data_IF_378295889212
#
_entry.id   IF_378295889212
#
_cell.length_a   1.000
_cell.length_b   1.000
_cell.length_c   1.000
_cell.angle_alpha   90.00
_cell.angle_beta   90.00
_cell.angle_gamma   90.00
#
_symmetry.space_group_name_H-M   'P 1'
#
loop_
_entity.id
_entity.type
_entity.pdbx_description
1 polymer ?
#
# COMPACT_ATOMS: atom_id res chain seq x y z
N UNK A 1 -93.19 51.16 -1.45
CA UNK A 1 -93.52 49.89 -1.44
C UNK A 1 -92.23 49.48 -1.71
N UNK A 2 -91.43 48.26 -1.18
CA UNK A 2 -90.28 47.83 -0.97
C UNK A 2 -88.97 47.84 -1.74
N UNK A 3 -87.73 47.84 -1.85
CA UNK A 3 -86.64 47.47 -3.02
C UNK A 3 -86.03 46.21 -1.98
N UNK A 4 -86.74 45.54 -2.29
CA UNK A 4 -86.81 43.89 -2.46
C UNK A 4 -85.16 43.62 -1.64
N UNK A 5 -85.04 42.96 -0.28
CA UNK A 5 -84.46 42.59 0.04
C UNK A 5 -83.43 41.19 -0.35
N UNK A 6 -84.52 40.57 -2.02
CA UNK A 6 -84.70 39.67 -1.86
C UNK A 6 -82.62 39.71 -3.48
N UNK A 7 -82.63 40.77 -3.51
CA UNK A 7 -81.44 41.63 -5.14
C UNK A 7 -80.27 41.48 -3.93
N UNK A 8 -79.98 41.97 -2.70
CA UNK A 8 -79.00 42.04 -2.20
C UNK A 8 -78.54 41.09 -1.99
N UNK A 9 -79.58 39.81 -1.13
CA UNK A 9 -79.06 38.56 -1.05
C UNK A 9 -78.15 37.69 -2.27
N UNK A 10 -78.34 37.79 -3.30
CA UNK A 10 -78.54 37.26 -4.55
C UNK A 10 -76.93 37.80 -5.33
N UNK A 11 -76.76 39.38 -5.00
CA UNK A 11 -75.14 39.80 -5.52
C UNK A 11 -74.37 39.44 -4.36
N UNK A 12 -74.56 39.24 -2.76
CA UNK A 12 -73.95 38.79 -2.10
C UNK A 12 -73.46 37.43 -1.95
N UNK A 13 -74.04 36.40 -2.35
CA UNK A 13 -73.85 35.02 -2.63
C UNK A 13 -72.83 34.85 -3.95
N UNK A 14 -73.45 35.18 -5.13
CA UNK A 14 -72.60 35.19 -6.17
C UNK A 14 -70.98 35.85 -6.13
N UNK A 15 -71.07 36.75 -5.28
CA UNK A 15 -69.68 37.34 -4.88
C UNK A 15 -68.76 36.50 -4.19
N UNK A 16 -69.38 36.19 -2.85
CA UNK A 16 -69.17 35.02 -2.14
C UNK A 16 -68.02 33.69 -2.66
N UNK A 17 -69.28 33.04 -3.65
CA UNK A 17 -68.78 31.78 -4.44
C UNK A 17 -67.71 32.31 -5.51
N UNK A 18 -67.86 33.32 -6.15
CA UNK A 18 -66.77 33.58 -7.42
C UNK A 18 -65.29 33.77 -6.23
N UNK A 19 -65.68 34.34 -4.92
CA UNK A 19 -64.23 34.99 -4.18
C UNK A 19 -63.65 33.09 -3.55
N UNK A 20 -64.61 32.41 -3.24
CA UNK A 20 -64.17 30.74 -2.59
C UNK A 20 -63.60 30.15 -4.18
N UNK A 21 -63.68 30.22 -5.28
CA UNK A 21 -63.82 29.95 -6.38
C UNK A 21 -62.01 30.23 -7.08
N UNK A 22 -61.70 31.23 -6.95
CA UNK A 22 -60.64 32.17 -6.60
C UNK A 22 -59.39 32.36 -6.21
N UNK A 23 -60.10 31.80 -4.68
CA UNK A 23 -58.86 31.59 -3.34
C UNK A 23 -58.96 29.72 -3.83
N UNK A 24 -59.64 29.15 -4.04
CA UNK A 24 -59.32 27.55 -3.88
C UNK A 24 -58.49 27.45 -5.43
N UNK A 25 -58.42 28.64 -6.71
CA UNK A 25 -57.88 28.37 -8.15
C UNK A 25 -56.49 28.53 -7.29
N UNK A 26 -55.81 29.97 -6.74
CA UNK A 26 -54.74 30.50 -5.81
C UNK A 26 -54.25 29.60 -4.94
N UNK A 27 -54.91 28.68 -4.33
CA UNK A 27 -54.47 27.66 -3.47
C UNK A 27 -54.04 26.35 -4.34
N UNK A 28 -54.61 25.82 -5.41
CA UNK A 28 -54.01 24.85 -6.10
C UNK A 28 -52.83 25.49 -6.60
N UNK A 29 -52.93 26.79 -7.05
CA UNK A 29 -51.76 27.46 -7.98
C UNK A 29 -50.89 26.85 -7.11
N UNK A 30 -50.69 27.75 -5.83
CA UNK A 30 -49.19 28.02 -4.55
C UNK A 30 -49.03 26.12 -4.31
N UNK A 31 -49.75 25.16 -4.01
CA UNK A 31 -49.25 23.68 -3.87
C UNK A 31 -48.95 23.45 -4.86
N UNK A 32 -49.23 23.47 -6.44
CA UNK A 32 -47.93 22.94 -7.36
C UNK A 32 -46.94 23.92 -7.67
N UNK A 33 -46.50 25.50 -7.56
CA UNK A 33 -45.29 25.90 -7.20
C UNK A 33 -44.66 25.08 -6.20
N UNK A 34 -45.19 24.79 -4.69
CA UNK A 34 -44.26 24.11 -3.95
C UNK A 34 -44.01 22.82 -4.52
N UNK A 35 -44.55 21.95 -5.09
CA UNK A 35 -44.16 20.49 -5.36
C UNK A 35 -43.09 20.67 -6.19
N UNK A 36 -43.40 21.52 -7.10
CA UNK A 36 -41.89 21.92 -8.37
C UNK A 36 -41.06 22.60 -7.98
N UNK A 37 -40.81 23.36 -6.89
CA UNK A 37 -39.46 23.63 -6.53
C UNK A 37 -38.88 22.30 -5.27
N UNK A 38 -39.97 21.48 -4.79
CA UNK A 38 -39.31 20.77 -3.86
C UNK A 38 -38.26 19.50 -4.85
N UNK A 39 -39.27 19.21 -6.40
CA UNK A 39 -38.99 18.30 -6.88
C UNK A 39 -37.65 19.01 -7.54
N UNK A 40 -37.82 20.23 -7.62
CA UNK A 40 -36.08 20.63 -8.52
C UNK A 40 -35.04 20.78 -7.83
N UNK A 41 -35.36 20.89 -6.27
CA UNK A 41 -34.57 20.78 -5.33
C UNK A 41 -33.73 19.58 -5.04
N UNK A 42 -34.85 18.36 -5.04
CA UNK A 42 -34.06 16.92 -5.14
C UNK A 42 -33.67 16.67 -6.27
N UNK A 43 -34.28 17.09 -7.23
CA UNK A 43 -33.46 16.64 -8.73
C UNK A 43 -31.72 17.38 -9.09
N UNK A 44 -32.11 18.55 -8.27
CA UNK A 44 -30.16 19.56 -8.39
C UNK A 44 -29.63 18.71 -7.59
N UNK A 45 -30.10 18.87 -6.09
CA UNK A 45 -29.45 18.43 -5.25
C UNK A 45 -28.71 16.77 -5.53
N UNK A 46 -29.67 15.96 -6.23
CA UNK A 46 -28.92 14.29 -6.84
C UNK A 46 -28.21 15.05 -7.73
N UNK A 47 -28.46 15.53 -8.69
CA UNK A 47 -27.42 15.99 -9.48
C UNK A 47 -26.18 16.36 -9.34
N UNK A 48 -26.17 17.48 -7.89
CA UNK A 48 -24.94 18.03 -7.20
C UNK A 48 -23.81 16.75 -6.52
N UNK A 49 -24.93 15.82 -5.69
CA UNK A 49 -24.00 14.43 -5.16
C UNK A 49 -23.42 13.77 -5.99
N UNK A 50 -24.49 13.48 -7.28
CA UNK A 50 -23.93 12.57 -8.25
C UNK A 50 -22.77 13.57 -9.20
N UNK A 51 -22.59 14.83 -9.67
CA UNK A 51 -21.57 15.32 -10.13
C UNK A 51 -20.92 15.12 -8.92
N UNK A 52 -20.45 15.70 -8.02
CA UNK A 52 -19.29 15.37 -6.93
C UNK A 52 -19.14 13.97 -6.46
N UNK A 53 -19.68 12.75 -6.88
CA UNK A 53 -19.89 11.74 -7.08
C UNK A 53 -19.40 11.10 -8.19
N UNK A 54 -18.56 11.98 -9.16
CA UNK A 54 -17.67 11.27 -10.51
C UNK A 54 -16.65 10.88 -9.59
N UNK A 55 -17.00 9.19 -9.04
CA UNK A 55 -15.23 8.98 -8.34
C UNK A 55 -15.04 8.30 -10.02
N UNK A 56 -13.38 9.44 -10.32
CA UNK A 56 -13.08 9.01 -11.08
C UNK A 56 -12.45 7.93 -10.83
N UNK A 57 -12.14 6.77 -11.68
CA UNK A 57 -11.96 5.46 -11.80
C UNK A 57 -10.13 5.49 -11.50
N UNK A 58 -9.86 4.32 -11.41
CA UNK A 58 -8.57 4.41 -11.78
C UNK A 58 -8.01 5.20 -12.91
N UNK A 59 -7.07 5.81 -12.85
CA UNK A 59 -6.55 6.41 -12.97
C UNK A 59 -4.92 7.38 -13.42
N UNK A 60 -3.92 6.91 -14.46
CA UNK A 60 -2.87 6.94 -14.06
C UNK A 60 -1.92 7.80 -15.36
N UNK A 61 -0.80 9.05 -15.47
CA UNK A 61 -0.47 8.91 -15.93
C UNK A 61 1.63 9.08 -15.96
N UNK A 62 2.33 8.99 -16.97
CA UNK A 62 3.63 8.73 -16.74
C UNK A 62 3.90 9.96 -17.34
N UNK A 63 4.54 10.62 -17.12
CA UNK A 63 5.13 11.78 -16.94
C UNK A 63 6.34 12.22 -17.62
N UNK A 64 7.19 11.15 -17.08
CA UNK A 64 8.63 10.96 -17.91
C UNK A 64 8.86 9.74 -17.37
N UNK A 65 9.80 9.63 -18.75
CA UNK A 65 10.87 8.07 -18.33
C UNK A 65 12.27 8.00 -19.16
N UNK A 66 12.91 7.45 -18.34
CA UNK A 66 14.63 7.30 -18.49
C UNK A 66 15.26 6.21 -18.12
N UNK A 67 15.90 5.56 -19.34
CA UNK A 67 16.67 4.76 -19.22
C UNK A 67 18.21 4.59 -19.65
N UNK A 68 19.04 4.16 -18.48
CA UNK A 68 20.80 4.44 -18.96
C UNK A 68 21.29 3.21 -18.79
N UNK A 69 22.05 2.42 -19.60
CA UNK A 69 22.85 1.30 -19.57
C UNK A 69 23.89 1.56 -18.62
N UNK A 70 24.20 0.76 -17.49
CA UNK A 70 25.18 0.85 -16.53
C UNK A 70 26.56 -0.17 -17.05
N UNK A 71 27.70 0.11 -16.33
CA UNK A 71 28.82 -0.43 -17.04
C UNK A 71 28.84 -2.08 -16.04
N UNK A 72 28.71 -2.45 -15.41
CA UNK A 72 27.97 -3.68 -14.96
C UNK A 72 27.15 -4.65 -15.80
N UNK A 73 26.53 -4.24 -16.48
CA UNK A 73 25.49 -4.53 -17.26
C UNK A 73 24.23 -4.74 -17.18
N UNK A 74 23.66 -3.49 -16.24
CA UNK A 74 22.14 -3.31 -15.56
C UNK A 74 22.10 -1.77 -16.32
N UNK A 75 20.59 -1.80 -16.06
CA UNK A 75 20.48 -0.47 -17.03
C UNK A 75 19.48 0.10 -15.56
N UNK A 76 19.57 1.35 -15.71
CA UNK A 76 19.44 2.30 -14.49
C UNK A 76 17.88 2.90 -15.24
N UNK A 77 16.71 2.53 -14.34
CA UNK A 77 15.81 3.34 -15.21
C UNK A 77 15.30 4.36 -13.98
N UNK A 78 14.24 5.71 -14.35
CA UNK A 78 13.64 6.44 -13.28
C UNK A 78 12.05 6.75 -14.11
N UNK A 79 10.98 6.38 -13.52
CA UNK A 79 9.61 6.89 -14.26
C UNK A 79 9.06 7.79 -13.31
N UNK A 80 8.39 8.65 -13.89
CA UNK A 80 7.68 9.92 -13.13
C UNK A 80 6.43 9.29 -13.18
N UNK A 81 5.42 9.52 -12.52
CA UNK A 81 4.05 9.08 -12.53
C UNK A 81 3.07 10.33 -12.07
N UNK A 82 1.67 10.21 -12.25
CA UNK A 82 1.14 11.37 -11.65
C UNK A 82 -0.15 10.47 -11.39
N UNK A 83 -0.96 10.41 -10.53
CA UNK A 83 -1.92 9.82 -10.00
C UNK A 83 -3.32 10.56 -11.00
N UNK A 84 -4.26 10.37 -11.57
CA UNK A 84 -5.63 11.80 -11.79
C UNK A 84 -6.44 10.85 -11.61
N UNK A 85 -6.76 9.68 -11.18
CA UNK A 85 -8.09 8.56 -10.93
C UNK A 85 -8.21 9.13 -9.05
N UNK A 86 -8.37 8.05 -8.84
CA UNK A 86 -8.56 7.22 -7.46
C UNK A 86 -7.63 6.68 -6.46
N UNK A 87 -6.66 6.95 -5.59
CA UNK A 87 -5.86 6.34 -5.04
C UNK A 87 -5.49 4.95 -4.93
N UNK A 88 -4.70 4.43 -5.46
CA UNK A 88 -4.12 2.94 -5.53
C UNK A 88 -2.20 2.79 -5.80
N UNK A 89 -2.04 1.50 -5.73
CA UNK A 89 -0.84 0.76 -5.84
C UNK A 89 -0.65 1.58 -6.85
N UNK A 90 1.00 1.07 -7.55
CA UNK A 90 1.26 1.60 -8.74
C UNK A 90 1.98 0.62 -8.91
N UNK A 91 3.13 -0.15 -9.99
CA UNK A 91 3.61 -0.96 -10.57
C UNK A 91 4.40 -0.46 -11.76
N UNK A 92 5.73 -0.85 -12.64
CA UNK A 92 6.15 -0.74 -13.35
C UNK A 92 6.07 -2.00 -13.80
N UNK A 93 6.37 -2.41 -15.28
CA UNK A 93 6.74 -2.81 -16.43
C UNK A 93 7.74 -2.41 -17.58
N UNK A 94 8.87 -3.01 -18.06
CA UNK A 94 9.30 -3.01 -19.18
C UNK A 94 9.48 -3.54 -19.80
N UNK A 95 8.95 -3.54 -21.60
CA UNK A 95 8.91 -4.56 -22.87
C UNK A 95 9.75 -3.75 -23.71
N UNK A 96 10.35 -5.21 -24.34
CA UNK A 96 11.69 -4.90 -25.39
C UNK A 96 11.26 -5.67 -26.25
N UNK A 97 10.80 -5.29 -27.70
CA UNK A 97 10.01 -6.34 -28.77
C UNK A 97 8.43 -7.11 -28.59
N UNK A 98 8.01 -6.55 -27.22
CA UNK A 98 6.62 -7.16 -26.96
C UNK A 98 6.96 -8.37 -25.82
N UNK A 99 7.84 -8.56 -25.33
CA UNK A 99 8.70 -9.06 -23.95
C UNK A 99 8.71 -8.60 -23.20
N UNK A 100 7.79 -8.91 -21.55
CA UNK A 100 8.41 -8.14 -20.69
C UNK A 100 9.79 -8.37 -20.02
N UNK A 101 10.61 -7.86 -19.92
CA UNK A 101 11.94 -7.92 -19.99
C UNK A 101 11.93 -7.25 -17.77
N UNK A 102 11.38 -6.52 -17.59
CA UNK A 102 11.41 -6.03 -16.15
C UNK A 102 9.81 -5.86 -15.66
N UNK A 103 9.61 -5.71 -14.11
CA UNK A 103 8.65 -5.80 -13.12
C UNK A 103 9.15 -5.32 -12.14
N UNK A 104 8.68 -3.92 -11.59
CA UNK A 104 8.73 -4.07 -10.35
C UNK A 104 7.27 -3.47 -9.55
N UNK A 105 7.20 -4.33 -8.43
CA UNK A 105 5.33 -4.24 -8.34
C UNK A 105 5.19 -2.73 -6.88
N UNK A 106 6.21 -1.52 -7.42
CA UNK A 106 6.57 -0.57 -6.21
C UNK A 106 7.85 -0.02 -6.17
N UNK A 107 8.13 0.57 -5.02
CA UNK A 107 9.18 1.43 -5.18
C UNK A 107 10.32 0.16 -4.76
N UNK A 108 11.82 0.20 -4.32
CA UNK A 108 12.80 -0.59 -4.20
C UNK A 108 13.15 -0.58 -3.01
N UNK A 109 13.36 -2.02 -2.51
CA UNK A 109 13.41 -2.50 -0.81
C UNK A 109 12.38 -2.67 0.23
N UNK A 110 12.21 -3.75 1.17
CA UNK A 110 11.20 -3.92 1.23
C UNK A 110 11.17 -2.97 2.56
N UNK A 111 9.71 -2.77 3.21
CA UNK A 111 9.66 -1.29 4.49
C UNK A 111 9.32 -1.78 4.91
N UNK A 112 9.69 -1.41 6.52
CA UNK A 112 9.82 -2.38 7.77
C UNK A 112 9.63 -1.30 9.03
N UNK A 113 9.26 -1.34 10.31
CA UNK A 113 9.51 -0.77 11.46
C UNK A 113 9.55 -1.24 12.56
N UNK A 114 10.00 -0.54 13.39
CA UNK A 114 10.28 -0.98 14.92
C UNK A 114 9.02 -0.77 15.70
N UNK A 115 8.46 -1.54 16.20
CA UNK A 115 7.17 -1.54 17.51
C UNK A 115 8.10 -1.70 18.64
N UNK A 116 8.16 -1.28 19.97
CA UNK A 116 8.98 -1.44 20.99
C UNK A 116 8.38 -1.35 22.36
N UNK A 117 8.46 -2.12 23.23
CA UNK A 117 7.77 -1.74 24.37
C UNK A 117 9.20 -1.57 25.40
N UNK A 118 8.68 -0.70 26.83
CA UNK A 118 9.85 -0.84 27.69
C UNK A 118 10.31 -1.61 28.48
N UNK A 119 9.79 -3.23 28.51
CA UNK A 119 9.44 -4.35 29.07
C UNK A 119 10.06 -5.18 28.35
N UNK A 120 11.01 -5.83 29.15
CA UNK A 120 12.00 -7.01 28.56
C UNK A 120 11.18 -8.37 29.38
N UNK A 121 11.40 -9.57 28.62
CA UNK A 121 11.15 -11.01 28.45
C UNK A 121 9.52 -11.20 28.50
N UNK A 122 9.20 -10.10 27.54
CA UNK A 122 8.14 -10.38 27.26
C UNK A 122 7.75 -10.86 25.90
N UNK A 123 7.05 -11.55 25.67
CA UNK A 123 6.39 -12.44 24.37
C UNK A 123 5.60 -11.58 23.58
N UNK A 124 5.93 -10.80 22.39
CA UNK A 124 4.98 -10.07 21.27
C UNK A 124 3.76 -11.03 20.64
N UNK A 125 2.37 -10.63 21.48
CA UNK A 125 1.63 -10.77 20.86
C UNK A 125 1.69 -11.32 18.83
N UNK A 126 1.65 -12.41 18.44
CA UNK A 126 1.59 -12.60 17.35
C UNK A 126 0.85 -11.99 16.27
N UNK A 127 -0.72 -12.17 16.19
CA UNK A 127 -1.32 -11.66 15.47
C UNK A 127 -1.62 -10.26 15.54
N UNK A 128 -1.81 -9.25 16.41
CA UNK A 128 -2.08 -7.99 16.06
C UNK A 128 -0.78 -7.40 15.41
N UNK A 129 0.47 -7.83 15.29
CA UNK A 129 1.39 -7.47 14.80
C UNK A 129 1.13 -7.70 13.17
N UNK A 130 0.33 -8.47 12.60
CA UNK A 130 0.41 -8.59 11.58
C UNK A 130 -1.14 -7.89 10.84
N UNK A 131 -1.61 -7.06 11.50
CA UNK A 131 -2.66 -5.95 10.83
C UNK A 131 -2.30 -4.74 11.40
N UNK A 132 -0.78 -4.71 11.66
CA UNK A 132 -0.25 -2.97 12.85
C UNK A 132 0.13 -2.32 11.55
N UNK A 133 -0.14 -1.19 11.24
CA UNK A 133 0.11 -0.03 9.95
C UNK A 133 1.26 0.45 10.59
N UNK A 134 2.58 0.15 9.40
CA UNK A 134 3.74 1.05 9.49
C UNK A 134 3.86 2.41 9.66
N UNK A 135 2.89 3.08 9.98
CA UNK A 135 2.87 4.54 10.51
C UNK A 135 3.58 5.06 11.66
N UNK A 136 4.36 5.87 11.92
CA UNK A 136 5.24 6.41 13.15
C UNK A 136 3.65 6.77 14.27
N UNK A 137 4.11 6.29 15.39
CA UNK A 137 2.60 6.11 16.43
C UNK A 137 1.72 5.24 16.73
N UNK A 138 1.71 4.21 15.73
CA UNK A 138 0.93 3.05 15.77
C UNK A 138 0.93 2.59 17.10
N UNK A 139 -0.23 1.95 17.86
CA UNK A 139 0.66 0.94 18.41
C UNK A 139 -0.85 -0.11 18.46
N UNK A 140 0.38 -0.99 19.14
CA UNK A 140 -0.21 -2.72 19.46
C UNK A 140 -0.85 -2.71 20.59
N UNK A 141 -1.77 -2.98 21.25
CA UNK A 141 -1.64 -2.89 23.01
C UNK A 141 -2.40 -4.67 22.94
N UNK A 142 -1.83 -5.58 23.88
CA UNK A 142 -2.50 -7.02 24.27
C UNK A 142 -1.90 -7.15 25.76
N UNK A 143 -2.61 -8.16 26.22
CA UNK A 143 -2.71 -8.58 27.78
C UNK A 143 -2.13 -7.55 28.97
N UNK A 144 -2.47 -5.90 28.60
CA UNK A 144 -1.83 -5.01 29.47
C UNK A 144 -0.43 -4.75 29.12
N UNK A 145 -0.12 -4.80 27.35
CA UNK A 145 1.25 -4.65 26.91
C UNK A 145 0.81 -3.81 25.89
N UNK A 146 1.32 -2.55 25.75
CA UNK A 146 1.49 -1.42 24.75
C UNK A 146 3.24 -1.61 24.08
N UNK A 147 2.75 -2.46 22.72
CA UNK A 147 4.11 -1.61 21.95
C UNK A 147 3.94 -0.64 20.81
N UNK A 148 4.58 0.16 20.49
CA UNK A 148 4.99 1.52 19.62
C UNK A 148 5.70 1.49 18.61
N UNK A 149 4.84 1.95 17.47
CA UNK A 149 6.03 2.18 16.33
C UNK A 149 6.64 3.94 16.36
N UNK A 150 7.83 4.02 17.01
CA UNK A 150 8.30 5.30 17.38
C UNK A 150 9.36 5.93 16.13
N UNK A 151 9.73 5.13 15.37
CA UNK A 151 10.18 5.61 13.85
C UNK A 151 9.50 5.79 13.13
N UNK A 152 9.49 6.17 11.87
CA UNK A 152 9.35 6.42 10.91
C UNK A 152 9.36 4.67 10.38
N UNK A 153 8.64 4.42 9.13
CA UNK A 153 9.23 3.60 8.38
C UNK A 153 10.57 3.45 7.69
N UNK A 154 11.39 2.49 7.60
CA UNK A 154 12.86 2.38 6.79
C UNK A 154 12.84 1.49 6.06
N UNK A 155 13.34 1.31 4.48
CA UNK A 155 13.59 0.72 3.49
C UNK A 155 14.91 0.19 3.63
N UNK A 156 14.68 -1.60 2.79
CA UNK A 156 16.11 -1.77 2.84
C UNK A 156 16.04 -1.96 1.20
N UNK A 157 17.56 -2.61 0.86
CA UNK A 157 18.34 -2.50 -0.27
C UNK A 157 17.24 -2.88 -1.22
N UNK A 158 17.59 -3.03 -2.73
CA UNK A 158 16.55 -3.61 -3.58
C UNK A 158 17.24 -5.20 -4.10
N UNK A 159 18.36 -5.58 -3.40
CA UNK A 159 18.61 -6.47 -3.57
C UNK A 159 19.93 -6.40 -2.48
N UNK A 160 20.00 -7.96 -1.78
CA UNK A 160 21.25 -8.16 -0.76
C UNK A 160 22.80 -8.22 -1.37
N UNK A 161 23.39 -8.36 -0.47
CA UNK A 161 24.73 -8.19 -0.68
C UNK A 161 25.48 -9.71 0.24
N UNK A 162 26.85 -9.66 -0.43
CA UNK A 162 27.48 -10.57 0.96
C UNK A 162 28.26 -9.72 1.90
N UNK A 163 27.74 -10.34 2.64
CA UNK A 163 27.80 -10.20 4.32
C UNK A 163 28.37 -10.86 5.17
N UNK A 164 28.90 -10.84 6.57
CA UNK A 164 29.70 -11.68 7.22
C UNK A 164 28.25 -12.07 8.08
N UNK A 165 27.81 -13.10 8.53
CA UNK A 165 26.39 -13.80 9.25
C UNK A 165 27.08 -14.89 10.23
N UNK A 166 27.15 -14.61 11.20
CA UNK A 166 27.14 -15.11 12.49
C UNK A 166 29.07 -15.67 11.65
N UNK A 167 29.77 -15.26 11.68
CA UNK A 167 31.24 -15.35 11.19
C UNK A 167 31.20 -16.36 10.19
N UNK A 168 30.51 -16.39 9.06
CA UNK A 168 30.03 -16.71 7.70
C UNK A 168 30.00 -16.28 6.68
N UNK A 169 30.46 -15.63 5.40
CA UNK A 169 30.16 -15.18 4.64
C UNK A 169 28.72 -15.76 3.96
N UNK A 170 27.68 -15.24 4.28
CA UNK A 170 26.27 -15.45 3.20
C UNK A 170 26.30 -14.56 2.30
N UNK A 171 25.52 -14.95 1.03
CA UNK A 171 25.20 -14.09 -0.62
C UNK A 171 23.94 -13.69 -0.21
N UNK A 172 23.38 -12.56 -0.87
CA UNK A 172 22.63 -11.52 -1.09
C UNK A 172 21.78 -11.73 0.80
N UNK A 173 22.47 -11.30 1.29
CA UNK A 173 21.74 -10.51 2.69
C UNK A 173 21.29 -9.47 2.57
N UNK A 174 19.85 -9.52 2.54
CA UNK A 174 19.11 -8.39 2.89
C UNK A 174 19.10 -7.60 4.35
N UNK A 175 19.15 -8.28 5.22
CA UNK A 175 19.59 -7.79 6.77
C UNK A 175 20.06 -8.34 7.49
N UNK A 176 20.97 -7.99 8.33
CA UNK A 176 22.22 -8.10 9.21
C UNK A 176 22.14 -7.39 10.59
N UNK A 177 21.46 -7.83 11.29
CA UNK A 177 21.39 -7.17 12.56
C UNK A 177 22.06 -8.09 13.86
N UNK A 178 23.22 -7.43 14.43
CA UNK A 178 24.23 -8.66 15.35
C UNK A 178 24.45 -7.57 16.74
N UNK A 179 23.84 -6.99 17.51
CA UNK A 179 24.11 -6.36 18.32
C UNK A 179 24.51 -7.22 19.40
N UNK A 180 25.84 -7.40 19.77
CA UNK A 180 25.96 -8.11 21.18
C UNK A 180 27.11 -9.18 20.74
N UNK A 181 26.84 -9.56 19.29
CA UNK A 181 27.26 -10.72 18.73
C UNK A 181 28.39 -10.25 17.60
N UNK A 182 29.44 -11.18 17.21
CA UNK A 182 30.51 -10.66 16.14
C UNK A 182 30.05 -11.36 14.42
N UNK A 183 30.35 -9.89 13.98
CA UNK A 183 30.63 -9.97 12.70
C UNK A 183 29.29 -9.65 11.64
N UNK A 184 28.59 -8.78 12.38
CA UNK A 184 27.51 -8.21 11.71
C UNK A 184 27.34 -6.61 10.90
N UNK A 185 26.74 -5.86 10.01
CA UNK A 185 26.55 -4.85 10.11
C UNK A 185 25.60 -4.00 11.18
N UNK A 186 25.35 -2.45 10.99
CA UNK A 186 24.16 -1.91 11.39
C UNK A 186 23.17 -3.24 11.05
N UNK A 187 21.96 -3.40 11.60
CA UNK A 187 20.56 -3.51 10.48
C UNK A 187 20.79 -1.84 9.44
N UNK A 188 20.22 -2.25 7.92
CA UNK A 188 19.97 -1.30 7.00
C UNK A 188 19.38 -0.02 8.05
N UNK A 189 20.27 1.14 7.77
CA UNK A 189 19.64 2.47 7.69
C UNK A 189 19.23 3.11 9.69
N UNK A 190 18.76 1.75 10.30
CA UNK A 190 18.38 2.57 11.91
C UNK A 190 19.41 2.53 12.88
N UNK A 191 18.88 2.75 13.95
CA UNK A 191 19.47 3.19 15.11
C UNK A 191 18.68 2.07 15.75
N UNK A 192 18.95 0.62 16.01
CA UNK A 192 18.49 0.18 16.60
C UNK A 192 17.38 0.43 18.45
N UNK A 193 16.48 0.38 18.52
CA UNK A 193 15.69 0.85 19.70
C UNK A 193 16.65 0.07 21.04
N UNK A 194 16.83 0.57 22.31
CA UNK A 194 17.37 -0.26 23.07
C UNK A 194 17.41 -1.26 23.49
N UNK A 195 18.90 -2.00 22.84
CA UNK A 195 18.31 -3.68 22.80
C UNK A 195 18.06 -4.12 24.05
N UNK A 196 18.03 -3.25 25.42
CA UNK A 196 17.81 -3.83 26.55
C UNK A 196 16.53 -3.99 27.10
N UNK A 197 15.59 -3.75 25.78
CA UNK A 197 14.24 -3.52 25.73
C UNK A 197 13.67 -4.74 24.44
N UNK A 198 12.04 -5.03 25.02
CA UNK A 198 11.89 -5.58 23.58
C UNK A 198 11.42 -5.22 22.35
N UNK A 199 11.54 -5.63 20.91
CA UNK A 199 10.99 -4.94 20.16
C UNK A 199 10.42 -6.05 19.11
N UNK A 200 9.60 -5.55 18.08
CA UNK A 200 9.14 -6.14 16.85
C UNK A 200 9.71 -5.40 15.65
N UNK A 201 10.62 -6.24 14.96
CA UNK A 201 10.76 -5.58 13.62
C UNK A 201 9.10 -6.48 12.78
N UNK A 202 8.68 -5.03 11.64
CA UNK A 202 7.48 -5.81 11.17
C UNK A 202 8.31 -5.25 10.10
N UNK A 203 8.60 -5.94 8.69
CA UNK A 203 8.77 -6.02 7.51
C UNK A 203 7.92 -6.46 6.40
N UNK A 204 7.89 -5.66 5.50
CA UNK A 204 6.69 -6.17 4.22
C UNK A 204 7.49 -5.69 2.84
N UNK A 205 6.92 -5.89 1.94
CA UNK A 205 7.07 -6.07 0.69
C UNK A 205 6.74 -7.01 -0.60
N UNK A 206 7.54 -7.13 -1.61
CA UNK A 206 6.98 -7.41 -2.70
C UNK A 206 8.27 -8.68 -2.92
N UNK A 207 8.61 -9.90 -3.12
CA UNK A 207 9.64 -10.67 -3.03
C UNK A 207 9.32 -11.00 -4.91
N UNK A 208 10.63 -10.88 -5.83
CA UNK A 208 10.49 -10.84 -7.38
C UNK A 208 11.53 -12.12 -7.84
N UNK A 209 11.16 -13.40 -7.38
CA UNK A 209 12.08 -14.42 -7.13
C UNK A 209 12.35 -14.75 -8.89
N UNK A 210 13.65 -15.10 -9.48
CA UNK A 210 13.59 -15.40 -10.48
C UNK A 210 14.37 -16.39 -11.37
N UNK A 211 15.18 -17.38 -9.77
CA UNK A 211 15.19 -18.52 -9.45
C UNK A 211 14.82 -19.32 -8.58
N UNK A 212 14.70 -20.61 -8.58
CA UNK A 212 13.95 -21.61 -7.12
C UNK A 212 15.43 -21.36 -6.24
N UNK A 213 14.44 -20.59 -5.51
CA UNK A 213 15.40 -19.58 -4.12
C UNK A 213 15.43 -20.40 -2.84
N UNK A 214 16.36 -20.58 -1.72
CA UNK A 214 15.97 -20.78 -0.63
C UNK A 214 16.03 -19.37 0.18
N UNK A 215 15.65 -19.53 1.08
CA UNK A 215 15.29 -17.88 2.07
C UNK A 215 16.14 -18.12 3.46
N UNK A 216 16.60 -17.83 4.19
CA UNK A 216 17.38 -18.35 5.37
C UNK A 216 17.34 -16.92 6.45
N UNK A 217 16.85 -17.54 7.76
CA UNK A 217 17.37 -16.52 8.61
C UNK A 217 18.15 -17.03 9.87
N UNK A 218 18.66 -16.16 10.94
CA UNK A 218 19.60 -16.48 11.66
C UNK A 218 19.10 -15.45 12.79
N UNK A 219 18.11 -15.76 13.86
CA UNK A 219 17.64 -14.84 14.64
C UNK A 219 17.79 -15.51 15.97
N UNK A 220 17.68 -14.21 17.07
CA UNK A 220 18.15 -14.34 18.61
C UNK A 220 16.99 -13.49 18.76
N UNK A 221 16.00 -12.88 19.31
CA UNK A 221 14.93 -14.60 19.76
C UNK A 221 13.80 -15.17 18.98
N UNK A 222 13.86 -14.56 17.67
CA UNK A 222 13.06 -15.58 16.96
C UNK A 222 12.27 -14.22 15.70
N UNK A 223 11.68 -15.20 14.70
CA UNK A 223 11.24 -14.93 13.37
C UNK A 223 11.05 -15.72 12.26
N UNK A 224 9.91 -14.87 11.50
CA UNK A 224 8.84 -15.55 10.51
C UNK A 224 9.09 -15.13 8.85
N UNK A 225 8.90 -15.85 8.28
CA UNK A 225 8.65 -15.37 6.97
C UNK A 225 7.05 -16.12 6.23
N UNK A 226 6.47 -14.91 6.01
CA UNK A 226 5.49 -15.41 5.02
C UNK A 226 5.00 -14.91 3.56
N UNK A 227 5.04 -15.97 2.57
CA UNK A 227 5.03 -15.18 1.32
C UNK A 227 3.57 -16.19 0.78
N UNK A 228 3.04 -15.16 -0.52
CA UNK A 228 1.94 -15.85 -0.93
C UNK A 228 1.93 -14.87 -2.35
N UNK A 229 1.75 -16.19 -3.46
CA UNK A 229 1.66 -15.36 -4.84
C UNK A 229 0.95 -14.12 -5.17
N UNK A 230 2.04 -13.20 -5.74
CA UNK A 230 1.33 -11.79 -6.06
C UNK A 230 -0.22 -12.11 -6.97
N UNK A 231 -1.36 -11.36 -6.90
CA UNK A 231 -2.06 -11.31 -7.46
C UNK A 231 -2.64 -9.66 -7.78
N UNK A 232 -3.55 -9.70 -8.77
CA UNK A 232 -3.36 -8.10 -9.21
C UNK A 232 -4.68 -7.62 -8.75
N UNK A 233 -4.87 -7.51 -6.86
CA UNK A 233 -6.00 -7.59 -6.60
C UNK A 233 -5.72 -6.26 -5.44
N UNK A 234 -6.42 -5.23 -4.67
CA UNK A 234 -5.90 -4.09 -4.15
C UNK A 234 -5.74 -4.88 -2.76
N UNK A 235 -4.58 -4.33 -2.26
CA UNK A 235 -4.77 -5.50 -0.91
C UNK A 235 -3.63 -4.00 -0.48
N UNK A 236 -4.15 -3.70 1.07
CA UNK A 236 -3.96 -2.76 1.95
C UNK A 236 -2.24 -2.44 2.55
N UNK A 237 -1.53 -1.47 2.32
CA UNK A 237 -0.28 -1.67 3.22
C UNK A 237 -0.24 -2.01 4.72
N UNK A 238 -0.90 -2.22 5.35
CA UNK A 238 -1.11 -2.66 6.55
C UNK A 238 -1.47 -4.36 6.89
N UNK A 239 -1.84 -5.34 6.18
CA UNK A 239 -2.40 -6.39 5.94
C UNK A 239 -1.91 -7.25 4.72
N UNK A 240 -1.09 -7.53 4.13
CA UNK A 240 -0.77 -8.40 3.22
C UNK A 240 -0.76 -9.68 3.36
N UNK A 241 -0.35 -10.24 4.10
CA UNK A 241 -0.92 -11.41 4.04
C UNK A 241 -2.15 -11.91 5.23
N UNK A 242 -2.53 -10.93 5.44
CA UNK A 242 -4.13 -11.03 6.44
C UNK A 242 -3.82 -11.00 8.16
N UNK A 243 -4.70 -11.32 8.63
CA UNK A 243 -4.74 -11.59 10.23
C UNK A 243 -4.97 -13.16 10.24
N UNK A 244 -4.28 -13.96 9.18
CA UNK A 244 -4.31 -15.19 9.52
C UNK A 244 -2.58 -15.65 8.85
N UNK A 245 -1.65 -15.21 9.88
CA UNK A 245 -0.13 -15.98 9.58
C UNK A 245 -0.29 -16.68 8.64
N UNK A 246 0.64 -16.40 7.45
CA UNK A 246 0.82 -17.20 6.69
C UNK A 246 1.94 -17.54 6.67
N UNK A 247 2.90 -17.62 7.98
CA UNK A 247 4.14 -18.13 8.13
C UNK A 247 4.04 -19.28 7.63
N UNK A 248 4.28 -19.56 6.18
CA UNK A 248 4.35 -20.95 5.36
C UNK A 248 6.14 -21.21 4.72
N UNK A 249 6.65 -19.94 5.05
CA UNK A 249 7.83 -20.22 4.28
C UNK A 249 9.05 -20.76 5.69
N UNK A 250 9.23 -20.30 6.57
CA UNK A 250 9.55 -20.42 8.34
C UNK A 250 8.71 -19.63 8.68
N UNK A 251 8.51 -20.56 10.05
CA UNK A 251 7.58 -20.17 11.68
C UNK A 251 8.51 -20.26 12.82
N UNK A 252 9.14 -19.61 12.90
CA UNK A 252 9.60 -19.38 14.61
C UNK A 252 9.14 -18.19 15.44
N UNK A 253 8.00 -17.90 15.35
CA UNK A 253 7.72 -17.34 16.34
C UNK A 253 7.33 -17.53 17.81
N UNK A 254 8.76 -17.53 18.22
CA UNK A 254 9.03 -18.61 19.66
C UNK A 254 10.29 -18.27 20.60
N UNK A 255 10.65 -17.18 21.31
CA UNK A 255 11.72 -17.24 21.88
C UNK A 255 12.62 -18.50 22.05
N UNK A 256 13.45 -18.65 21.22
CA UNK A 256 14.66 -19.21 21.63
C UNK A 256 16.37 -18.07 21.74
N UNK A 257 17.49 -19.07 21.60
CA UNK A 257 18.84 -18.55 21.34
C UNK A 257 19.02 -18.51 20.09
N UNK A 258 20.08 -17.51 19.17
CA UNK A 258 20.85 -17.32 18.25
C UNK A 258 20.68 -18.87 17.15
N UNK A 259 19.61 -19.12 16.53
CA UNK A 259 19.59 -20.01 15.38
C UNK A 259 19.08 -19.88 14.04
N UNK A 260 19.64 -21.05 13.14
CA UNK A 260 19.47 -20.49 11.64
C UNK A 260 18.41 -21.42 11.24
N UNK A 261 17.30 -21.14 10.46
CA UNK A 261 16.66 -21.54 9.89
C UNK A 261 16.28 -21.37 8.10
N UNK A 262 16.12 -22.30 7.47
CA UNK A 262 15.99 -22.41 6.20
C UNK A 262 14.42 -22.83 5.72
N UNK A 263 14.06 -21.60 4.21
CA UNK A 263 13.00 -21.94 3.88
C UNK A 263 12.88 -23.74 3.17
N UNK A 264 11.71 -23.99 2.65
CA UNK A 264 11.47 -24.80 1.58
C UNK A 264 11.65 -24.05 0.21
N UNK A 265 12.51 -24.54 -0.97
CA UNK A 265 12.81 -24.32 -2.41
C UNK A 265 11.36 -23.17 -2.54
N UNK A 266 11.46 -22.04 -3.06
CA UNK A 266 10.36 -21.01 -3.38
C UNK A 266 11.19 -21.06 -5.01
N UNK A 267 9.82 -21.06 -5.35
CA UNK A 267 9.66 -21.32 -7.22
C UNK A 267 9.87 -20.01 -7.71
N UNK A 268 10.33 -19.40 -9.06
CA UNK A 268 10.28 -18.14 -9.10
C UNK A 268 8.73 -18.09 -9.48
N UNK A 269 9.09 -16.16 -9.34
CA UNK A 269 7.42 -15.74 -9.13
C UNK A 269 7.26 -14.33 -8.72
N UNK A 270 6.74 -13.70 -8.70
CA UNK A 270 6.24 -12.67 -7.78
C UNK A 270 5.29 -12.99 -6.93
N UNK A 271 5.99 -12.36 -5.51
CA UNK A 271 5.02 -12.55 -3.96
C UNK A 271 4.91 -11.22 -3.63
N UNK A 272 3.90 -11.35 -2.52
CA UNK A 272 3.69 -10.73 -1.21
C UNK A 272 5.03 -11.59 -0.22
N UNK A 273 5.62 -10.43 0.54
CA UNK A 273 6.79 -11.10 1.64
C UNK A 273 6.22 -10.09 2.82
N UNK A 274 6.26 -11.11 3.62
CA UNK A 274 6.12 -10.19 4.85
C UNK A 274 7.43 -11.01 6.03
N UNK A 275 7.47 -10.16 6.65
CA UNK A 275 8.59 -11.21 7.52
C UNK A 275 8.85 -10.24 9.13
N UNK A 276 8.20 -10.66 9.91
CA UNK A 276 8.70 -10.19 11.14
C UNK A 276 9.35 -10.80 12.12
N UNK A 277 10.35 -9.82 12.97
CA UNK A 277 11.38 -10.47 13.99
C UNK A 277 11.05 -10.16 15.16
N UNK A 278 11.08 -10.57 16.11
CA UNK A 278 10.64 -10.48 18.02
C UNK A 278 12.40 -10.61 18.57
N UNK A 279 12.49 -9.66 19.70
CA UNK A 279 13.90 -9.77 20.24
C UNK A 279 13.13 -9.32 21.81
N UNK A 280 13.36 -10.23 22.89
CA UNK A 280 12.58 -10.28 23.82
C UNK A 280 13.41 -9.62 25.11
N UNK A 281 15.02 -8.79 24.36
CA UNK A 281 15.65 -8.03 25.02
C UNK A 281 16.90 -9.14 25.79
N UNK A 282 18.34 -8.30 25.34
CA UNK A 282 19.33 -8.61 25.53
C UNK A 282 20.43 -8.51 24.25
N UNK A 283 21.20 -9.49 23.96
CA UNK A 283 22.08 -9.04 22.51
C UNK A 283 20.50 -9.20 21.73
N UNK A 284 20.60 -8.87 20.85
CA UNK A 284 20.13 -8.59 19.25
C UNK A 284 20.59 -8.96 18.16
N UNK A 285 19.93 -10.40 17.82
CA UNK A 285 20.65 -11.07 16.32
C UNK A 285 19.48 -11.59 15.49
N UNK A 286 19.74 -11.51 14.34
CA UNK A 286 18.77 -10.42 12.77
C UNK A 286 19.02 -11.00 11.97
N UNK A 287 18.85 -11.73 11.10
CA UNK A 287 19.55 -11.83 9.67
C UNK A 287 18.72 -12.52 8.71
N UNK A 288 18.67 -12.05 7.46
CA UNK A 288 17.31 -12.29 6.63
C UNK A 288 18.73 -12.85 4.94
N UNK A 289 18.59 -14.16 4.27
CA UNK A 289 19.24 -14.15 3.23
C UNK A 289 18.52 -14.81 2.39
N UNK A 290 19.37 -15.10 1.41
CA UNK A 290 19.04 -15.95 0.22
C UNK A 290 20.06 -16.80 -0.50
N UNK A 291 20.23 -18.34 -1.21
CA UNK A 291 21.14 -18.78 -1.84
C UNK A 291 21.04 -18.00 -3.29
N UNK A 292 19.98 -17.14 -3.50
CA UNK A 292 19.91 -16.69 -5.28
C UNK A 292 19.69 -15.63 -4.94
N UNK A 293 19.75 -14.34 -5.79
CA UNK A 293 19.29 -13.30 -5.91
C UNK A 293 17.87 -12.76 -5.76
N UNK A 294 17.21 -11.88 -5.27
CA UNK A 294 15.57 -11.96 -4.78
C UNK A 294 15.67 -10.37 -4.82
N UNK A 295 14.82 -9.57 -5.25
CA UNK A 295 14.60 -8.25 -6.06
C UNK A 295 13.19 -7.90 -4.98
N UNK A 296 13.75 -7.24 -4.50
CA UNK A 296 12.81 -6.65 -3.37
C UNK A 296 11.78 -5.06 -3.69
N UNK A 297 10.73 -5.07 -3.21
CA UNK A 297 10.05 -3.83 -3.75
C UNK A 297 9.08 -3.52 -2.46
N UNK A 298 8.49 -2.38 -2.23
CA UNK A 298 8.08 -1.78 -1.58
C UNK A 298 6.39 -1.36 -1.96
N UNK A 299 5.29 -1.14 -1.60
CA UNK A 299 3.94 -0.70 -1.74
C UNK A 299 4.08 0.89 -1.90
N UNK A 300 3.69 1.66 -3.09
CA UNK A 300 3.72 2.84 -3.14
C UNK A 300 1.66 3.28 -3.79
N UNK A 301 1.26 3.42 -2.49
CA UNK A 301 -0.14 4.25 -2.25
C UNK A 301 0.07 5.31 -3.62
N UNK A 302 -0.25 5.90 -3.87
CA UNK A 302 -0.04 7.25 -5.15
C UNK A 302 -1.56 8.10 -4.82
N UNK A 303 -2.05 8.56 -3.96
CA UNK A 303 -3.05 9.66 -3.83
C UNK A 303 -3.43 10.00 -4.88
N UNK A 304 -4.75 10.56 -5.30
CA UNK A 304 -5.20 11.34 -6.08
C UNK A 304 -4.40 12.99 -6.29
N UNK A 305 -4.00 13.35 -7.41
CA UNK A 305 -2.99 14.45 -7.81
C UNK A 305 -1.92 14.62 -7.25
N UNK A 306 -1.66 13.19 -6.53
CA UNK A 306 0.21 13.06 -6.43
C UNK A 306 0.60 12.59 -7.55
N UNK A 307 2.24 13.56 -7.54
CA UNK A 307 3.34 12.50 -8.53
C UNK A 307 4.53 12.21 -7.75
N UNK A 308 4.46 11.04 -8.41
CA UNK A 308 5.88 10.16 -7.93
C UNK A 308 7.04 9.94 -8.68
N UNK A 309 8.89 10.43 -8.41
CA UNK A 309 9.24 9.15 -9.23
C UNK A 309 10.41 8.19 -8.61
N UNK A 310 10.18 6.80 -9.46
CA UNK A 310 10.54 6.19 -9.15
C UNK A 310 11.58 5.55 -9.91
N UNK A 311 12.92 4.80 -8.99
CA UNK A 311 14.09 4.61 -9.82
C UNK A 311 14.56 3.16 -9.50
N UNK A 312 14.98 2.13 -10.62
CA UNK A 312 15.23 1.11 -10.29
C UNK A 312 16.41 0.73 -11.26
N UNK A 313 17.11 -0.34 -10.44
CA UNK A 313 18.55 -0.97 -11.46
C UNK A 313 17.93 -2.69 -11.46
N UNK A 314 17.40 -2.50 -13.36
CA UNK A 314 16.82 -3.30 -13.75
C UNK A 314 18.04 -4.49 -14.24
N UNK A 315 17.99 -5.90 -13.61
CA UNK A 315 18.83 -6.72 -13.70
C UNK A 315 18.99 -7.40 -15.62
N UNK A 316 19.11 -6.19 -16.53
CA UNK A 316 18.89 -6.77 -17.78
C UNK A 316 20.06 -5.68 -18.43
N UNK A 317 20.66 -6.13 -19.37
CA UNK A 317 21.45 -5.33 -20.37
C UNK A 317 20.95 -4.95 -21.73
N UNK A 318 20.64 -3.63 -21.25
CA UNK A 318 20.11 -3.12 -22.45
C UNK A 318 21.16 -2.12 -23.17
N UNK A 319 20.95 -2.03 -24.39
CA UNK A 319 21.87 -1.26 -25.05
C UNK A 319 21.41 0.27 -25.52
N UNK A 320 22.55 1.14 -25.56
CA UNK A 320 22.25 2.37 -25.95
C UNK A 320 21.26 2.50 -27.57
N UNK A 321 20.30 3.28 -27.73
CA UNK A 321 19.84 3.58 -28.97
C UNK A 321 18.27 2.42 -29.27
N UNK A 322 18.33 1.51 -28.35
CA UNK A 322 16.86 0.37 -28.42
C UNK A 322 15.82 1.70 -27.92
N UNK A 323 14.84 0.81 -28.36
CA UNK A 323 13.35 1.36 -27.75
C UNK A 323 13.06 0.12 -27.04
N UNK A 324 12.44 0.95 -25.59
CA UNK A 324 11.15 -0.09 -25.04
C UNK A 324 10.27 0.73 -24.60
N UNK A 325 9.37 0.21 -24.16
CA UNK A 325 7.99 0.37 -23.56
C UNK A 325 7.75 0.22 -22.10
N UNK A 326 8.02 1.30 -21.31
CA UNK A 326 7.63 1.33 -20.50
C UNK A 326 6.36 1.46 -19.96
N UNK A 327 5.61 0.99 -19.26
CA UNK A 327 4.43 0.61 -18.71
C UNK A 327 4.10 0.70 -17.54
N UNK A 328 3.10 1.67 -16.73
CA UNK A 328 3.12 2.01 -15.09
C UNK A 328 1.30 1.44 -15.32
N UNK A 329 1.55 0.53 -14.08
CA UNK A 329 -0.32 0.63 -13.54
C UNK A 329 -0.88 0.90 -12.34
N UNK A 330 -1.71 1.07 -11.92
CA UNK A 330 -2.22 1.59 -10.81
C UNK A 330 -3.64 0.54 -10.75
N UNK A 331 -3.55 0.26 -9.30
CA UNK A 331 -4.82 -0.79 -9.18
C UNK A 331 -5.10 0.06 -8.13
N UNK A 332 -6.41 0.11 -8.07
CA UNK A 332 -7.70 0.94 -7.23
C UNK A 332 -8.64 -0.14 -6.41
N UNK A 333 -9.56 0.26 -5.38
CA UNK A 333 -10.44 -0.65 -4.86
C UNK A 333 -11.66 -0.28 -6.30
N UNK A 334 -11.02 0.16 -7.50
CA UNK A 334 -12.28 0.36 -8.01
C UNK A 334 -12.14 0.28 -9.66
N UNK A 335 -10.89 -0.44 -9.51
CA UNK A 335 -10.32 -1.11 -11.33
C UNK A 335 -8.95 -0.95 -11.21
N UNK A 336 -8.30 -1.31 -12.04
CA UNK A 336 -7.10 -1.17 -12.33
C UNK A 336 -7.11 0.16 -14.04
N UNK A 337 -6.36 0.92 -14.10
CA UNK A 337 -5.50 2.02 -15.01
C UNK A 337 -4.47 1.62 -15.29
N UNK A 338 -3.66 1.97 -16.54
CA UNK A 338 -2.20 1.39 -17.08
C UNK A 338 -1.89 3.26 -17.92
N UNK A 339 -0.83 3.49 -18.22
CA UNK A 339 -0.41 4.36 -18.93
C UNK A 339 1.08 3.54 -19.35
N UNK A 340 1.01 4.31 -20.45
CA UNK A 340 2.71 3.93 -21.78
C UNK A 340 3.75 4.64 -21.87
N UNK A 341 4.71 4.98 -22.35
CA UNK A 341 5.51 5.47 -22.77
C UNK A 341 6.70 4.71 -23.80
N UNK A 342 6.84 5.00 -24.78
CA UNK A 342 7.89 4.52 -25.16
C UNK A 342 9.24 5.36 -25.30
N UNK A 343 10.23 4.80 -25.09
CA UNK A 343 11.62 5.04 -24.62
C UNK A 343 12.67 4.90 -25.39
N UNK A 344 13.66 5.88 -25.73
CA UNK A 344 14.78 5.52 -26.36
C UNK A 344 16.18 5.32 -25.19
N UNK A 345 16.80 4.70 -25.33
CA UNK A 345 17.94 4.55 -24.60
C UNK A 345 19.10 5.40 -24.73
N UNK A 346 19.46 6.27 -23.79
CA UNK A 346 20.56 7.34 -23.73
C UNK A 346 21.43 6.65 -23.33
#
# INVERSE_FOLDING_TARGET
>A
MPLNANLIFKAKTHSKDMKLKAEGNMLGALILILIVIIASGVVAGYIFLRGSQVESGASLSITSAQATPLANGQTYLTVSLVNTGSPGYVSVSVYLGGSQVFFASGASGLIYQFYYTPQIWVVPPEQPFYSASLSQGTTVSSNGLTWTAYTPPYTTPEVGTTQNVNGQNEPYVIDNLQYGYQGGSPFPSASVPNPQNAFVVKEIGYAVVTQPTVFYIDDDDGGVIGMVPYSNTFTPETAWLGSSNPANVINQWHPEGATEYSSQTVNPGVYLIEYDYQQIGGGAYFSLWSNNPVYYYHPVLLNTGQSITLSYTMPVTLTAGQNITVVAEIITSSGSASSSLEVVLT
#
